data_IF_774015479757
#
_entry.id   IF_774015479757
#
_cell.length_a   1.000
_cell.length_b   1.000
_cell.length_c   1.000
_cell.angle_alpha   90.00
_cell.angle_beta   90.00
_cell.angle_gamma   90.00
#
_symmetry.space_group_name_H-M   'P 1'
#
loop_
_entity.id
_entity.type
_entity.pdbx_description
1 polymer ?
#
# COMPACT_ATOMS: atom_id res chain seq x y z
N UNK A 1 -12.19 -7.65 -8.45
CA UNK A 1 -12.43 -7.02 -9.97
C UNK A 1 -12.74 -5.38 -9.61
N UNK A 2 -11.82 -4.62 -10.69
CA UNK A 2 -12.17 -3.22 -10.50
C UNK A 2 -13.17 -2.64 -10.91
N UNK A 3 -14.25 -2.12 -10.94
CA UNK A 3 -15.33 -1.40 -11.49
C UNK A 3 -15.19 -0.69 -13.02
N UNK A 4 -13.98 -0.29 -13.17
CA UNK A 4 -13.99 -0.28 -14.50
C UNK A 4 -13.52 -1.38 -15.81
N UNK A 5 -13.59 -2.81 -15.09
CA UNK A 5 -13.11 -3.73 -15.66
C UNK A 5 -15.00 -3.92 -15.96
N UNK A 6 -16.29 -3.76 -14.97
CA UNK A 6 -17.36 -3.88 -14.70
C UNK A 6 -18.15 -2.79 -15.76
N UNK A 7 -17.81 -1.58 -16.30
CA UNK A 7 -18.06 -0.83 -17.31
C UNK A 7 -17.05 -0.41 -18.36
N UNK A 8 -18.01 -1.62 -19.43
CA UNK A 8 -17.82 -1.05 -20.72
C UNK A 8 -18.44 -0.33 -21.30
N UNK A 9 -18.05 0.82 -22.07
CA UNK A 9 -18.88 1.79 -23.39
C UNK A 9 -19.63 1.82 -24.41
N UNK A 10 -19.70 -0.02 -24.18
CA UNK A 10 -21.55 -0.69 -25.16
C UNK A 10 -22.71 -1.24 -24.08
N UNK A 11 -23.75 -0.23 -24.25
CA UNK A 11 -25.10 -0.17 -23.67
C UNK A 11 -25.27 -2.10 -23.87
N UNK A 12 -25.97 -2.73 -22.58
CA UNK A 12 -26.11 -3.94 -22.43
C UNK A 12 -25.06 -4.73 -21.79
N UNK A 13 -23.96 -4.82 -22.49
CA UNK A 13 -23.05 -5.69 -22.14
C UNK A 13 -22.52 -6.23 -20.71
N UNK A 14 -22.42 -4.20 -19.56
CA UNK A 14 -22.19 -4.62 -18.62
C UNK A 14 -22.65 -4.93 -17.74
N UNK A 15 -24.34 -4.97 -18.28
CA UNK A 15 -25.27 -6.16 -17.44
C UNK A 15 -25.36 -7.26 -17.41
N UNK A 16 -25.48 -7.96 -18.50
CA UNK A 16 -24.90 -9.34 -18.83
C UNK A 16 -23.65 -9.57 -17.90
N UNK A 17 -22.51 -8.85 -17.89
CA UNK A 17 -20.76 -9.21 -17.28
C UNK A 17 -21.44 -9.13 -15.62
N UNK A 18 -22.12 -8.50 -15.43
CA UNK A 18 -22.56 -8.68 -14.05
C UNK A 18 -23.65 -9.82 -13.66
N UNK A 19 -24.42 -10.50 -14.26
CA UNK A 19 -25.09 -11.57 -14.01
C UNK A 19 -24.47 -13.58 -14.41
N UNK A 20 -23.28 -12.57 -15.13
CA UNK A 20 -22.30 -13.56 -15.89
C UNK A 20 -21.57 -14.13 -14.75
N UNK A 21 -21.02 -12.83 -14.08
CA UNK A 21 -20.58 -13.28 -12.71
C UNK A 21 -20.85 -13.57 -11.39
N UNK A 22 -22.07 -13.47 -11.25
CA UNK A 22 -23.03 -13.94 -10.07
C UNK A 22 -22.79 -15.66 -10.62
N UNK A 23 -22.98 -15.81 -11.70
CA UNK A 23 -23.83 -17.36 -12.41
C UNK A 23 -22.39 -17.65 -11.91
N UNK A 24 -21.37 -17.79 -12.53
CA UNK A 24 -20.04 -18.37 -12.56
C UNK A 24 -19.51 -18.52 -10.67
N UNK A 25 -19.89 -17.49 -10.14
CA UNK A 25 -19.46 -17.64 -8.76
C UNK A 25 -20.64 -18.77 -8.30
N UNK A 26 -21.83 -18.65 -8.54
CA UNK A 26 -22.53 -20.03 -8.36
C UNK A 26 -22.05 -21.06 -8.08
N UNK A 27 -21.73 -21.17 -9.45
CA UNK A 27 -21.18 -22.26 -10.52
C UNK A 27 -19.91 -23.12 -9.95
N UNK A 28 -19.46 -22.27 -9.20
CA UNK A 28 -18.16 -22.07 -8.54
C UNK A 28 -17.83 -22.05 -6.78
N UNK A 29 -19.08 -23.05 -6.51
CA UNK A 29 -18.70 -22.91 -4.72
C UNK A 29 -17.87 -23.61 -4.76
N UNK A 30 -17.08 -23.35 -3.08
CA UNK A 30 -17.67 -22.16 -2.20
C UNK A 30 -16.68 -21.27 -2.99
N UNK A 31 -16.89 -19.81 -3.31
CA UNK A 31 -16.27 -18.76 -4.02
C UNK A 31 -16.37 -17.41 -3.35
N UNK A 32 -15.34 -16.67 -3.22
CA UNK A 32 -14.94 -15.15 -2.78
C UNK A 32 -15.43 -14.22 -4.18
N UNK A 33 -16.23 -13.38 -4.00
CA UNK A 33 -16.28 -12.64 -5.26
C UNK A 33 -15.61 -10.84 -4.15
N UNK A 34 -14.73 -10.15 -4.90
CA UNK A 34 -13.94 -9.12 -4.13
C UNK A 34 -14.10 -8.29 -5.03
N UNK A 35 -14.83 -6.72 -4.93
CA UNK A 35 -15.33 -5.51 -5.69
C UNK A 35 -14.32 -4.83 -5.02
N UNK A 36 -13.33 -4.18 -5.73
CA UNK A 36 -12.57 -3.08 -5.11
C UNK A 36 -13.06 -1.91 -5.85
N UNK A 37 -12.84 -0.86 -4.92
CA UNK A 37 -13.71 1.29 -5.42
C UNK A 37 -15.50 0.87 -6.08
N UNK A 38 -15.56 -0.25 -5.25
CA UNK A 38 -17.61 0.12 -5.38
C UNK A 38 -18.16 1.38 -5.59
N UNK A 39 -17.77 2.71 -5.14
CA UNK A 39 -18.41 3.55 -5.30
C UNK A 39 -18.71 4.44 -6.78
N UNK A 40 -17.56 3.11 -7.45
CA UNK A 40 -17.80 4.07 -9.23
C UNK A 40 -19.25 3.26 -9.27
N UNK A 41 -19.37 2.22 -9.29
CA UNK A 41 -21.25 1.63 -9.15
C UNK A 41 -22.29 1.83 -8.43
N UNK A 42 -21.76 2.64 -6.95
CA UNK A 42 -22.73 3.01 -5.64
C UNK A 42 -22.56 3.91 -5.52
N UNK A 43 -22.35 5.52 -6.45
CA UNK A 43 -22.54 6.88 -6.11
C UNK A 43 -23.84 6.85 -6.17
N UNK A 44 -24.37 7.95 -5.61
CA UNK A 44 -25.84 8.26 -5.32
C UNK A 44 -25.82 9.54 -6.48
N UNK A 45 -26.47 9.15 -7.76
CA UNK A 45 -26.14 10.32 -8.60
C UNK A 45 -28.18 10.81 -9.23
N UNK A 46 -27.89 12.04 -8.02
CA UNK A 46 -29.62 12.50 -8.22
C UNK A 46 -30.22 12.91 -9.46
N UNK A 47 -28.93 13.25 -10.14
CA UNK A 47 -29.52 14.64 -11.26
C UNK A 47 -28.79 14.37 -12.87
N UNK A 48 -27.14 13.49 -12.75
CA UNK A 48 -26.45 13.33 -13.79
C UNK A 48 -26.07 11.70 -13.93
N UNK A 49 -27.02 10.69 -13.44
CA UNK A 49 -27.04 9.38 -13.79
C UNK A 49 -27.80 8.65 -15.05
N UNK A 50 -26.65 8.46 -15.85
CA UNK A 50 -26.65 7.75 -17.20
C UNK A 50 -27.77 6.14 -16.62
N UNK A 51 -29.06 6.36 -17.98
CA UNK A 51 -29.90 5.13 -17.79
C UNK A 51 -28.93 3.65 -17.61
N UNK A 52 -28.14 3.48 -18.12
CA UNK A 52 -27.16 2.26 -17.85
C UNK A 52 -26.56 2.66 -17.08
N UNK A 53 -25.79 3.37 -16.20
CA UNK A 53 -25.48 2.99 -15.12
C UNK A 53 -26.44 2.29 -13.79
N UNK A 54 -27.80 3.45 -14.04
CA UNK A 54 -29.03 2.68 -13.11
C UNK A 54 -28.99 1.54 -13.61
N UNK A 55 -29.13 1.07 -14.42
CA UNK A 55 -29.60 -0.29 -14.86
C UNK A 55 -28.82 -1.40 -13.96
N UNK A 56 -27.23 -1.24 -14.45
CA UNK A 56 -26.27 -2.03 -13.82
C UNK A 56 -26.76 -2.06 -12.17
N UNK A 57 -26.31 -1.17 -11.81
CA UNK A 57 -27.31 -0.91 -10.24
C UNK A 57 -28.36 -1.64 -9.62
N UNK A 58 -29.14 -1.80 -10.89
CA UNK A 58 -29.98 -2.49 -10.40
C UNK A 58 -30.01 -4.17 -10.36
N UNK A 59 -29.33 -4.42 -11.66
CA UNK A 59 -28.79 -5.88 -11.83
C UNK A 59 -27.84 -6.40 -10.87
N UNK A 60 -26.89 -5.82 -9.83
CA UNK A 60 -25.92 -5.90 -8.91
C UNK A 60 -27.17 -6.34 -7.84
N UNK A 61 -28.20 -5.31 -7.44
CA UNK A 61 -28.96 -5.54 -6.37
C UNK A 61 -29.57 -6.74 -6.61
N UNK A 62 -30.36 -6.96 -7.12
CA UNK A 62 -31.04 -8.21 -7.65
C UNK A 62 -30.09 -9.24 -7.13
N UNK A 63 -29.06 -9.39 -8.27
CA UNK A 63 -27.72 -10.87 -7.61
C UNK A 63 -27.49 -10.96 -6.40
N UNK A 64 -27.40 -9.57 -5.31
CA UNK A 64 -27.06 -9.37 -3.92
C UNK A 64 -28.36 -9.96 -3.16
N UNK A 65 -29.38 -9.88 -3.54
CA UNK A 65 -31.15 -9.95 -2.72
C UNK A 65 -31.19 -11.50 -3.00
N UNK A 66 -30.37 -12.38 -3.78
CA UNK A 66 -30.15 -13.86 -4.29
C UNK A 66 -31.77 -14.09 -4.88
N UNK A 67 -32.52 -13.18 -4.90
CA UNK A 67 -34.10 -13.68 -5.66
C UNK A 67 -33.86 -15.04 -6.54
N UNK A 68 -34.79 -15.83 -5.88
CA UNK A 68 -34.78 -17.32 -6.66
C UNK A 68 -33.56 -17.86 -6.66
N UNK A 69 -32.00 -18.01 -6.27
CA UNK A 69 -31.20 -18.80 -6.34
C UNK A 69 -30.23 -18.55 -5.06
N UNK A 70 -29.27 -19.71 -5.09
CA UNK A 70 -29.14 -20.50 -4.19
C UNK A 70 -27.18 -19.59 -3.96
N UNK A 71 -27.33 -18.91 -3.06
CA UNK A 71 -25.95 -17.91 -2.63
C UNK A 71 -25.69 -18.67 -1.26
N UNK A 72 -25.33 -19.87 -1.06
CA UNK A 72 -25.09 -19.97 0.71
C UNK A 72 -24.10 -20.41 1.00
N UNK A 73 -22.99 -20.34 -0.15
CA UNK A 73 -21.51 -20.02 -0.31
C UNK A 73 -20.57 -19.25 -1.25
N UNK A 74 -20.98 -18.09 -1.61
CA UNK A 74 -20.67 -17.10 -2.24
C UNK A 74 -20.53 -16.04 -1.05
N UNK A 75 -19.28 -15.52 -1.04
CA UNK A 75 -18.93 -14.54 -0.24
C UNK A 75 -18.54 -13.32 -1.08
N UNK A 76 -19.13 -11.75 -0.75
CA UNK A 76 -19.23 -10.68 -1.52
C UNK A 76 -18.56 -9.65 -0.18
N UNK A 77 -17.26 -9.51 -0.60
CA UNK A 77 -16.62 -8.40 -0.24
C UNK A 77 -16.11 -7.31 -1.17
N UNK A 78 -16.72 -5.72 -0.67
CA UNK A 78 -16.67 -4.58 -0.91
C UNK A 78 -15.71 -3.76 -0.48
N UNK A 79 -14.83 -3.18 -1.50
CA UNK A 79 -14.23 -1.69 -0.91
C UNK A 79 -14.34 -0.92 -1.29
N UNK A 80 -14.47 0.47 -0.39
CA UNK A 80 -14.82 1.86 -0.90
C UNK A 80 -13.74 2.98 -0.19
N UNK A 81 -13.43 3.71 -0.61
CA UNK A 81 -12.95 4.99 0.09
C UNK A 81 -13.93 5.82 0.36
N UNK A 82 -15.04 6.16 -0.17
CA UNK A 82 -15.66 7.10 -0.37
C UNK A 82 -17.35 6.66 0.04
N UNK A 83 -17.45 5.45 1.87
CA UNK A 83 -18.42 5.06 2.25
C UNK A 83 -19.78 6.03 1.63
N UNK A 84 -19.29 7.18 2.34
CA UNK A 84 -20.64 8.74 2.71
C UNK A 84 -21.25 8.94 1.10
N UNK A 85 -20.80 8.46 -0.11
CA UNK A 85 -21.48 8.83 -1.69
C UNK A 85 -22.30 7.81 -1.97
N UNK A 86 -22.26 6.57 -1.14
CA UNK A 86 -22.43 5.17 -1.96
C UNK A 86 -24.36 5.28 -1.05
N UNK A 87 -24.88 4.82 -2.26
CA UNK A 87 -26.43 4.58 -2.42
C UNK A 87 -26.39 3.66 -1.34
N UNK A 88 -28.02 4.18 -0.08
CA UNK A 88 -28.17 3.48 1.34
C UNK A 88 -28.81 1.97 0.46
N UNK A 89 -29.24 1.65 -0.48
CA UNK A 89 -30.19 0.37 -0.83
C UNK A 89 -29.16 -0.29 -1.40
N UNK A 90 -28.26 -0.42 -1.66
CA UNK A 90 -26.33 -1.39 -1.78
C UNK A 90 -26.07 -1.43 -0.45
N UNK A 91 -25.75 -0.07 0.26
CA UNK A 91 -25.35 -0.21 2.03
C UNK A 91 -25.90 -1.53 2.69
N UNK A 92 -27.24 -1.18 2.59
CA UNK A 92 -28.52 -2.00 3.20
C UNK A 92 -28.19 -3.85 2.65
N UNK A 93 -27.76 -3.91 1.16
CA UNK A 93 -27.60 -4.85 0.89
C UNK A 93 -26.44 -5.84 0.94
N UNK A 94 -25.41 -5.17 2.14
CA UNK A 94 -24.53 -5.87 2.43
C UNK A 94 -24.36 -6.07 4.45
N UNK A 95 -24.26 -7.40 4.59
CA UNK A 95 -24.65 -7.70 6.54
C UNK A 95 -24.06 -7.03 7.24
N UNK A 96 -22.69 -6.65 6.71
CA UNK A 96 -21.66 -5.84 7.11
C UNK A 96 -21.04 -5.49 6.88
N UNK A 97 -20.50 -4.34 7.73
CA UNK A 97 -20.13 -3.24 7.06
C UNK A 97 -18.69 -2.81 8.10
N UNK A 98 -17.51 -3.16 7.85
CA UNK A 98 -16.12 -3.20 8.32
C UNK A 98 -14.78 -1.99 8.51
N UNK A 99 -15.13 -0.78 8.86
CA UNK A 99 -14.27 0.07 9.35
C UNK A 99 -12.93 -0.09 9.40
N UNK A 100 -11.71 -0.10 8.34
CA UNK A 100 -10.24 -0.48 8.63
C UNK A 100 -9.48 1.12 8.62
N UNK A 101 -9.64 1.34 9.93
CA UNK A 101 -8.97 2.57 9.96
C UNK A 101 -7.52 2.27 10.10
N UNK A 102 -6.45 3.73 10.20
CA UNK A 102 -5.06 3.89 9.70
C UNK A 102 -4.37 2.77 10.88
N UNK A 103 -3.39 2.40 10.43
CA UNK A 103 -1.98 2.25 11.48
C UNK A 103 -1.71 2.35 12.59
N UNK A 104 -2.08 1.99 14.33
CA UNK A 104 -1.79 2.49 15.20
C UNK A 104 0.15 2.54 15.09
N UNK A 105 0.53 3.16 16.47
CA UNK A 105 1.64 3.15 16.63
C UNK A 105 2.73 1.52 16.19
N UNK A 106 2.16 0.54 16.57
CA UNK A 106 3.05 -0.33 17.16
C UNK A 106 2.49 -1.16 15.37
N UNK A 107 1.63 -1.24 14.72
CA UNK A 107 1.42 -1.66 14.08
C UNK A 107 2.40 -0.49 12.73
N UNK A 108 2.39 0.21 12.76
CA UNK A 108 3.36 1.50 12.24
C UNK A 108 5.14 0.92 12.15
N UNK A 109 5.25 0.82 13.56
CA UNK A 109 6.54 -0.30 13.91
C UNK A 109 6.73 -1.46 13.17
N UNK A 110 5.65 -2.57 13.27
CA UNK A 110 5.85 -3.53 12.19
C UNK A 110 6.17 -3.00 10.62
N UNK A 111 5.43 -2.11 10.38
CA UNK A 111 5.10 -1.87 8.74
C UNK A 111 6.50 -1.36 8.49
N UNK A 112 7.69 -0.18 9.42
CA UNK A 112 8.57 0.22 9.00
C UNK A 112 9.49 -1.32 9.13
N UNK A 113 9.50 -2.02 10.45
CA UNK A 113 10.65 -2.77 10.18
C UNK A 113 10.23 -4.22 9.01
N UNK A 114 9.19 -4.26 8.46
CA UNK A 114 8.86 -5.03 7.43
C UNK A 114 9.73 -4.23 6.19
N UNK A 115 9.02 -3.20 5.59
CA UNK A 115 9.39 -2.35 4.52
C UNK A 115 11.16 -2.07 4.50
N UNK A 116 11.55 -1.92 5.45
CA UNK A 116 13.40 -2.36 5.75
C UNK A 116 13.83 -3.36 5.45
N UNK A 117 13.13 -4.33 6.08
CA UNK A 117 13.55 -5.84 6.17
C UNK A 117 14.81 -6.02 7.06
N UNK A 118 15.53 -7.15 6.82
CA UNK A 118 16.47 -7.15 8.11
C UNK A 118 17.74 -6.36 7.92
N UNK A 119 18.31 -6.49 9.17
CA UNK A 119 19.07 -6.12 9.79
C UNK A 119 20.28 -4.99 9.05
N UNK A 120 20.61 -6.06 7.88
CA UNK A 120 21.74 -5.68 7.23
C UNK A 120 21.92 -4.64 6.42
N UNK A 121 20.49 -3.74 6.12
CA UNK A 121 19.99 -2.93 5.55
C UNK A 121 19.61 -1.78 5.96
N UNK A 122 19.90 -1.53 7.26
CA UNK A 122 19.63 -0.85 8.11
C UNK A 122 20.57 -0.40 9.21
N UNK A 123 20.82 0.63 10.08
CA UNK A 123 21.37 1.40 11.33
C UNK A 123 20.63 1.23 12.15
N UNK A 124 19.08 1.59 11.87
CA UNK A 124 18.11 1.96 13.56
C UNK A 124 18.06 1.09 14.53
N UNK A 125 18.17 1.50 15.41
CA UNK A 125 17.99 0.71 16.60
C UNK A 125 16.48 0.72 17.13
N UNK A 126 16.61 -0.26 18.14
CA UNK A 126 15.36 -0.74 18.45
C UNK A 126 13.96 0.31 19.21
N UNK A 127 14.89 1.23 20.29
CA UNK A 127 13.71 2.52 20.48
C UNK A 127 13.97 3.31 19.27
N UNK A 128 14.43 3.31 18.60
CA UNK A 128 14.42 4.29 17.65
C UNK A 128 12.79 3.92 16.67
N UNK A 129 12.66 2.81 16.33
CA UNK A 129 11.02 2.55 15.70
C UNK A 129 10.40 3.28 15.88
N UNK A 130 10.15 2.84 17.28
CA UNK A 130 8.82 3.86 18.26
C UNK A 130 8.87 5.20 17.57
N UNK A 131 10.41 5.63 17.91
CA UNK A 131 10.35 7.32 17.49
C UNK A 131 9.76 7.40 15.97
N UNK A 132 10.40 6.46 15.27
CA UNK A 132 9.65 6.74 13.73
C UNK A 132 7.97 6.70 13.24
N UNK A 133 7.53 5.50 14.67
CA UNK A 133 5.99 5.38 14.34
C UNK A 133 5.44 6.99 14.89
N UNK A 134 6.17 7.90 15.86
CA UNK A 134 5.27 8.40 16.63
C UNK A 134 4.99 9.83 15.56
N UNK A 135 6.53 9.92 14.75
CA UNK A 135 6.68 10.78 13.48
C UNK A 135 5.69 10.89 12.40
N UNK A 136 5.65 9.39 12.24
CA UNK A 136 4.74 9.03 11.12
C UNK A 136 3.16 8.97 11.50
N UNK A 137 2.55 9.76 12.32
CA UNK A 137 1.48 10.45 12.57
C UNK A 137 0.40 9.94 11.49
N UNK A 138 -0.76 9.49 11.58
CA UNK A 138 -1.59 9.03 10.28
C UNK A 138 -1.41 9.05 9.09
N UNK A 139 0.48 8.63 9.20
CA UNK A 139 0.68 7.82 7.88
C UNK A 139 -0.41 6.43 7.56
N UNK A 140 -0.54 6.33 5.90
CA UNK A 140 -1.05 5.09 5.51
C UNK A 140 0.09 3.80 5.51
N UNK A 141 0.01 2.91 5.57
CA UNK A 141 0.72 1.85 5.01
C UNK A 141 1.84 2.29 3.50
N UNK A 142 0.95 2.78 2.42
CA UNK A 142 1.66 3.59 1.19
C UNK A 142 2.84 4.35 1.40
N UNK A 143 2.08 5.26 2.49
CA UNK A 143 3.09 6.65 2.87
C UNK A 143 4.11 5.81 3.63
N UNK A 144 3.88 5.21 4.83
CA UNK A 144 5.10 4.03 5.02
C UNK A 144 6.18 3.80 4.18
N UNK A 145 5.71 2.85 2.95
CA UNK A 145 6.50 2.11 1.64
C UNK A 145 6.86 3.16 1.30
N UNK A 146 6.34 4.15 0.86
CA UNK A 146 7.43 5.79 -0.07
C UNK A 146 8.09 6.12 1.06
N UNK A 147 7.86 6.69 2.07
CA UNK A 147 9.05 6.95 3.18
C UNK A 147 10.52 5.82 3.09
N UNK A 148 10.15 5.02 3.04
CA UNK A 148 11.35 3.60 3.37
C UNK A 148 12.12 3.33 1.95
N UNK A 149 11.60 3.28 0.76
CA UNK A 149 11.82 4.22 -0.53
C UNK A 149 12.85 5.23 -0.69
N UNK A 150 12.63 6.44 -0.32
CA UNK A 150 12.89 7.36 -0.64
C UNK A 150 14.01 7.33 0.72
N UNK A 151 14.33 6.81 1.95
CA UNK A 151 15.45 6.77 2.21
C UNK A 151 16.58 5.35 2.26
N UNK A 152 15.87 4.46 1.08
CA UNK A 152 16.75 3.85 0.44
C UNK A 152 17.41 4.07 -0.56
N UNK A 153 16.66 5.64 -1.50
CA UNK A 153 17.50 5.83 -2.52
C UNK A 153 18.54 6.77 -2.12
N UNK A 154 18.06 7.59 -0.92
CA UNK A 154 19.10 8.60 0.01
C UNK A 154 20.29 8.18 0.42
N UNK A 155 20.26 6.93 0.43
CA UNK A 155 21.75 5.92 0.94
C UNK A 155 22.41 5.98 -0.56
N UNK A 156 21.61 5.49 -1.54
CA UNK A 156 22.30 4.69 -2.57
C UNK A 156 22.81 6.58 -3.09
N UNK A 157 22.10 7.58 -3.24
CA UNK A 157 22.43 9.16 -3.68
C UNK A 157 23.90 9.13 -3.03
N UNK A 158 23.94 9.10 -1.66
CA UNK A 158 25.21 8.89 -0.62
C UNK A 158 26.56 8.13 -1.31
N UNK A 159 25.92 7.08 -2.13
CA UNK A 159 26.91 6.31 -2.45
C UNK A 159 27.46 6.65 -3.61
N UNK A 160 26.52 7.49 -5.07
CA UNK A 160 26.99 7.96 -6.28
C UNK A 160 28.04 8.97 -6.00
N UNK A 161 27.70 9.80 -5.06
CA UNK A 161 28.50 11.11 -4.47
C UNK A 161 29.54 10.87 -3.42
N UNK A 162 29.86 9.57 -3.11
CA UNK A 162 30.93 9.33 -2.69
C UNK A 162 32.52 9.15 -3.41
N UNK A 163 33.54 9.99 -2.66
CA UNK A 163 34.51 10.43 -3.25
C UNK A 163 35.85 9.49 -2.30
N UNK A 164 35.37 9.04 -1.18
CA UNK A 164 36.11 8.02 -0.21
C UNK A 164 35.74 7.17 -0.07
N UNK A 165 36.65 5.89 0.04
CA UNK A 165 36.31 4.64 0.01
C UNK A 165 37.27 3.41 1.54
N UNK A 166 36.87 2.81 2.04
CA UNK A 166 37.76 2.18 2.73
C UNK A 166 36.90 0.75 2.39
N UNK A 167 37.95 -0.41 2.57
CA UNK A 167 38.44 -1.37 2.65
C UNK A 167 38.26 -2.18 4.14
N UNK A 168 36.87 -2.81 3.72
CA UNK A 168 36.13 -3.41 5.10
C UNK A 168 36.48 -5.08 5.05
N UNK A 169 36.84 -6.25 5.96
CA UNK A 169 36.24 -7.83 6.21
C UNK A 169 35.25 -8.10 6.56
N UNK A 170 34.07 -8.66 5.90
CA UNK A 170 32.94 -9.29 6.50
C UNK A 170 33.06 -10.50 6.70
N UNK A 171 33.02 -11.29 7.32
CA UNK A 171 33.11 -12.39 7.88
C UNK A 171 31.66 -12.79 7.21
N UNK A 172 32.06 -13.82 6.11
CA UNK A 172 30.83 -14.70 5.87
C UNK A 172 30.82 -16.17 5.74
N UNK A 173 29.79 -17.05 5.55
CA UNK A 173 29.81 -18.18 5.58
C UNK A 173 31.24 -18.98 4.65
N UNK A 174 31.84 -18.52 3.92
CA UNK A 174 32.24 -18.87 3.00
C UNK A 174 33.61 -18.11 3.40
N UNK A 175 33.85 -17.81 4.24
CA UNK A 175 35.45 -17.04 4.28
C UNK A 175 35.26 -15.72 4.37
N UNK A 176 36.48 -14.78 4.86
CA UNK A 176 36.24 -13.39 4.81
C UNK A 176 36.42 -12.72 3.79
N UNK A 177 35.12 -12.04 3.00
CA UNK A 177 35.39 -11.17 1.67
C UNK A 177 35.52 -9.86 2.30
N UNK A 178 36.54 -9.31 1.14
CA UNK A 178 36.74 -8.05 1.13
C UNK A 178 35.77 -6.79 0.35
N UNK A 179 35.27 -6.32 0.99
CA UNK A 179 34.08 -4.90 0.65
C UNK A 179 34.56 -3.33 0.62
N UNK A 180 34.31 -2.88 -0.06
CA UNK A 180 34.27 -1.79 -0.23
C UNK A 180 32.71 -0.72 0.53
N UNK A 181 33.06 0.07 1.60
CA UNK A 181 32.41 1.22 2.23
C UNK A 181 32.73 2.49 2.14
N UNK A 182 31.78 3.24 2.09
CA UNK A 182 31.87 4.74 1.89
C UNK A 182 32.43 4.92 3.52
N UNK A 183 33.43 6.12 3.20
CA UNK A 183 33.90 6.57 4.41
C UNK A 183 34.20 7.99 4.62
N UNK A 184 35.04 8.41 5.59
CA UNK A 184 34.87 9.94 5.65
C UNK A 184 36.57 10.06 4.99
N UNK A 185 36.85 11.40 4.36
CA UNK A 185 38.05 11.76 3.92
C UNK A 185 38.77 11.92 5.04
N UNK A 186 38.74 11.93 6.14
CA UNK A 186 39.47 11.91 7.65
C UNK A 186 40.14 10.55 8.35
N UNK A 187 39.22 9.24 7.31
CA UNK A 187 39.60 8.06 7.99
C UNK A 187 41.05 7.56 7.11
N UNK A 188 41.83 6.65 8.34
CA UNK A 188 43.11 6.52 8.35
C UNK A 188 43.35 5.79 7.15
N UNK A 189 42.30 4.92 6.67
CA UNK A 189 42.27 3.87 5.77
C UNK A 189 41.47 4.02 4.40
N UNK A 190 40.97 5.60 4.42
CA UNK A 190 40.60 6.39 3.14
C UNK A 190 41.49 6.12 1.78
N UNK A 191 40.63 5.39 0.70
CA UNK A 191 40.85 5.87 -0.09
C UNK A 191 40.17 6.66 -1.27
N UNK A 192 41.13 7.29 -1.90
CA UNK A 192 39.85 8.49 -3.45
C UNK A 192 39.77 7.36 -4.42
N UNK A 193 38.36 7.15 -4.46
CA UNK A 193 37.90 5.83 -6.06
C UNK A 193 36.61 6.32 -6.06
N UNK A 194 36.19 6.47 -7.39
CA UNK A 194 35.13 6.84 -7.72
C UNK A 194 34.12 5.65 -8.08
N UNK A 195 33.10 5.61 -7.64
CA UNK A 195 32.00 4.04 -7.61
C UNK A 195 32.34 3.21 -8.81
N UNK A 196 32.39 4.09 -10.29
CA UNK A 196 32.48 3.52 -11.43
C UNK A 196 33.90 2.34 -11.24
N UNK A 197 34.99 2.91 -10.66
CA UNK A 197 36.07 1.89 -10.22
C UNK A 197 35.63 0.71 -9.32
N UNK A 198 35.07 0.45 -8.55
CA UNK A 198 34.28 -0.57 -7.80
C UNK A 198 33.16 -1.52 -8.90
N UNK A 199 33.84 -2.69 -8.05
CA UNK A 199 33.10 -3.84 -9.15
C UNK A 199 31.98 -3.87 -7.88
N UNK A 200 30.90 -4.15 -8.59
CA UNK A 200 29.78 -4.21 -7.86
C UNK A 200 29.60 -5.78 -7.02
N UNK A 201 30.17 -6.73 -7.11
CA UNK A 201 30.20 -7.72 -5.79
C UNK A 201 31.12 -7.62 -4.98
N UNK A 202 32.40 -6.26 -5.28
CA UNK A 202 33.01 -5.77 -4.06
C UNK A 202 32.28 -4.35 -3.40
N UNK A 203 30.95 -4.12 -3.56
CA UNK A 203 30.63 -3.09 -2.86
C UNK A 203 29.96 -3.45 -1.73
N UNK A 204 30.03 -2.55 -0.37
CA UNK A 204 29.42 -2.60 0.72
C UNK A 204 27.88 -1.61 0.21
N UNK A 205 27.04 -2.01 0.21
CA UNK A 205 25.90 -0.65 0.15
C UNK A 205 25.67 0.19 1.46
N UNK A 206 25.64 0.94 1.68
CA UNK A 206 25.43 1.72 2.81
C UNK A 206 24.12 1.96 3.76
N UNK A 207 24.20 1.60 4.98
CA UNK A 207 22.99 1.06 5.64
C UNK A 207 21.93 2.50 5.63
N UNK A 208 20.63 1.88 5.63
CA UNK A 208 19.39 3.31 5.78
C UNK A 208 19.71 3.59 7.23
N UNK A 209 20.07 4.96 7.46
CA UNK A 209 20.41 5.50 8.34
C UNK A 209 18.70 6.12 9.22
N UNK A 210 18.99 6.20 10.68
CA UNK A 210 17.83 7.31 10.84
C UNK A 210 17.63 8.52 10.66
N UNK A 211 18.78 9.32 10.11
CA UNK A 211 18.98 10.53 9.28
C UNK A 211 18.07 10.51 8.30
N UNK A 212 18.14 9.34 7.30
CA UNK A 212 17.37 9.00 6.20
C UNK A 212 16.02 9.27 6.02
N UNK A 213 15.89 8.75 7.29
CA UNK A 213 14.22 7.75 7.18
C UNK A 213 13.55 9.20 8.11
N UNK A 214 14.56 10.53 9.01
CA UNK A 214 13.95 11.74 8.93
C UNK A 214 13.77 12.43 8.06
N UNK A 215 15.13 12.26 7.07
CA UNK A 215 14.67 13.37 6.01
C UNK A 215 13.09 13.10 4.69
N UNK A 216 13.22 11.69 4.86
CA UNK A 216 12.26 11.19 3.82
C UNK A 216 11.13 11.24 4.61
N UNK A 217 10.56 11.30 5.90
CA UNK A 217 9.45 11.50 6.69
C UNK A 217 9.14 13.67 6.43
N UNK A 218 10.46 14.20 6.49
CA UNK A 218 10.37 15.75 6.42
C UNK A 218 9.41 16.19 4.90
N UNK A 219 10.36 15.27 3.93
CA UNK A 219 9.87 15.22 2.48
C UNK A 219 8.17 14.87 2.40
N UNK A 220 7.74 14.30 2.51
CA UNK A 220 6.68 13.22 2.32
C UNK A 220 6.09 13.63 3.91
N UNK A 221 4.71 14.52 3.10
CA UNK A 221 3.59 14.44 4.36
C UNK A 221 2.63 12.93 4.28
N UNK A 222 1.77 12.86 4.67
CA UNK A 222 0.80 11.90 5.12
C UNK A 222 -0.34 12.37 3.68
N UNK A 223 -0.98 10.92 2.99
CA UNK A 223 -1.75 11.45 2.38
C UNK A 223 -3.12 11.58 2.90
N UNK A 224 -3.41 10.61 3.73
CA UNK A 224 -5.23 11.08 4.29
C UNK A 224 -4.90 12.49 5.73
N UNK A 225 -6.28 13.10 5.22
CA UNK A 225 -6.33 14.63 5.93
C UNK A 225 -6.92 13.87 7.18
N UNK A 226 -6.53 14.46 8.47
CA UNK A 226 -7.72 14.47 9.49
C UNK A 226 -9.23 14.70 9.17
N UNK A 227 -9.44 15.59 8.49
CA UNK A 227 -10.64 16.13 8.17
C UNK A 227 -11.38 15.17 7.61
N UNK A 228 -10.66 13.79 6.91
CA UNK A 228 -11.31 12.83 6.01
C UNK A 228 -11.33 11.76 7.25
N UNK A 229 -10.19 11.77 8.13
CA UNK A 229 -10.93 11.20 9.39
C UNK A 229 -11.53 11.14 9.94
N UNK A 230 -12.05 12.02 10.38
CA UNK A 230 -13.50 12.72 10.90
C UNK A 230 -14.55 11.98 10.54
N UNK A 231 -14.43 12.11 9.36
CA UNK A 231 -15.50 11.91 8.33
C UNK A 231 -15.74 10.50 8.45
N UNK A 232 -14.90 9.31 8.24
CA UNK A 232 -14.93 8.08 8.31
C UNK A 232 -15.20 7.90 9.56
N UNK A 233 -14.95 8.34 10.86
CA UNK A 233 -15.28 7.91 12.43
C UNK A 233 -16.76 8.60 12.20
N UNK A 234 -17.02 9.50 12.24
CA UNK A 234 -18.38 9.74 11.59
C UNK A 234 -19.60 9.06 11.02
N UNK A 235 -18.87 8.56 9.90
CA UNK A 235 -19.86 7.42 8.98
C UNK A 235 -19.77 6.19 9.75
N UNK A 236 -19.01 6.14 10.74
CA UNK A 236 -18.57 4.40 11.47
C UNK A 236 -19.59 4.55 12.59
N UNK A 237 -20.22 5.51 13.14
CA UNK A 237 -20.79 5.57 14.66
C UNK A 237 -22.25 5.59 14.29
#
# INVERSE_FOLDING_TARGET
MSPSNLLSKWLGESEKKVKDLFKRARERQPCILFFDHIDGLCEKHYNTESETSRRIKNEFLVQMRSVGQDNSNVLVFAATNIPWTADTVILQSFDRRIYTPLSDVNERVAMFKTHLGFSNYHSIRDHEWMQLAQKAENYSGTDIDVVCREALVQSIRRLHSAIHFKRVQIPNAYGPQRFWLVCSPLDPDAQELTLNEIKSKELCEPPVTMKNMLTALATHKPIVDKAEIVAYTMFTR
#
